data_IF_384127284466
#
_entry.id   IF_384127284466
#
_cell.length_a   1.000
_cell.length_b   1.000
_cell.length_c   1.000
_cell.angle_alpha   90.00
_cell.angle_beta   90.00
_cell.angle_gamma   90.00
#
_symmetry.space_group_name_H-M   'P 1'
#
loop_
_entity.id
_entity.type
_entity.pdbx_description
1 polymer ?
#
# COMPACT_ATOMS: atom_id res chain seq x y z
N UNK A 1 -28.88 -2.67 20.78
CA UNK A 1 -27.95 -1.93 20.74
C UNK A 1 -27.63 -1.84 19.07
N UNK A 2 -27.03 -1.20 18.21
CA UNK A 2 -27.10 -0.88 16.95
C UNK A 2 -26.02 -1.71 16.41
N UNK A 3 -25.52 -2.55 15.31
CA UNK A 3 -24.15 -2.92 14.93
C UNK A 3 -23.89 -2.05 13.95
N UNK A 4 -22.64 -1.63 14.30
CA UNK A 4 -21.25 -1.23 13.22
C UNK A 4 -20.47 -2.10 12.37
N UNK A 5 -20.53 -1.29 11.22
CA UNK A 5 -19.88 -2.22 10.34
C UNK A 5 -18.59 -1.40 9.45
N UNK A 6 -17.66 -1.81 9.48
CA UNK A 6 -16.45 -1.52 8.39
C UNK A 6 -16.74 -2.17 6.68
N UNK A 7 -16.51 -2.05 5.94
CA UNK A 7 -16.30 -2.60 4.65
C UNK A 7 -15.36 -1.89 3.80
N UNK A 8 -14.08 -2.38 4.11
CA UNK A 8 -12.62 -2.45 3.03
C UNK A 8 -12.55 -2.57 2.27
N UNK A 9 -12.16 -1.53 1.17
CA UNK A 9 -11.64 -1.68 -0.17
C UNK A 9 -10.03 -1.84 -0.24
N UNK A 10 -9.05 -2.84 -0.08
CA UNK A 10 -7.72 -2.97 -0.59
C UNK A 10 -7.14 -2.36 -1.51
N UNK A 11 -6.05 -2.37 -1.82
CA UNK A 11 -5.26 -2.30 -3.08
C UNK A 11 -4.97 -0.78 -3.53
N UNK A 12 -5.92 0.35 -2.93
CA UNK A 12 -5.89 1.41 -3.55
C UNK A 12 -4.85 2.38 -4.21
N UNK A 13 -4.42 2.49 -5.07
CA UNK A 13 -3.09 3.14 -5.54
C UNK A 13 -2.33 1.95 -6.61
N UNK A 14 -2.91 0.74 -6.66
CA UNK A 14 -1.96 -0.47 -7.40
C UNK A 14 -2.25 -0.29 -8.98
N UNK A 15 -2.68 0.65 -9.24
CA UNK A 15 -3.40 0.93 -10.74
C UNK A 15 -4.48 1.81 -11.00
N UNK A 16 -4.76 2.39 -11.88
CA UNK A 16 -5.79 3.11 -12.37
C UNK A 16 -7.05 2.86 -12.27
N UNK A 17 -7.39 1.01 -12.99
CA UNK A 17 -8.60 0.49 -13.20
C UNK A 17 -9.01 0.03 -11.67
N UNK A 18 -8.23 -0.01 -10.55
CA UNK A 18 -8.36 -0.43 -9.19
C UNK A 18 -9.24 0.73 -8.66
N UNK A 19 -7.95 1.47 -8.84
CA UNK A 19 -8.89 2.84 -8.00
C UNK A 19 -9.97 3.41 -8.81
N UNK A 20 -10.23 3.66 -10.42
CA UNK A 20 -11.61 3.78 -11.11
C UNK A 20 -12.75 2.78 -9.71
N UNK A 21 -12.67 1.42 -9.80
CA UNK A 21 -13.55 0.75 -9.24
C UNK A 21 -14.04 0.98 -7.84
N UNK A 22 -12.53 1.77 -6.84
CA UNK A 22 -12.44 1.71 -5.54
C UNK A 22 -13.79 3.22 -4.76
N UNK A 23 -13.00 4.18 -6.03
CA UNK A 23 -13.82 5.64 -6.42
C UNK A 23 -15.22 5.20 -6.13
N UNK A 24 -15.85 4.36 -7.40
CA UNK A 24 -17.16 3.97 -7.95
C UNK A 24 -17.76 3.65 -6.46
N UNK A 25 -17.06 2.82 -5.81
CA UNK A 25 -17.82 1.75 -4.41
C UNK A 25 -18.10 2.99 -3.49
N UNK A 26 -16.95 3.89 -3.15
CA UNK A 26 -16.71 5.20 -1.86
C UNK A 26 -17.77 6.08 -2.53
N UNK A 27 -17.87 6.54 -4.06
CA UNK A 27 -19.05 7.11 -4.16
C UNK A 27 -20.89 6.45 -3.89
N UNK A 28 -20.84 5.36 -4.27
CA UNK A 28 -22.16 4.55 -4.22
C UNK A 28 -22.13 4.02 -2.88
N UNK A 29 -21.74 4.51 -1.76
CA UNK A 29 -21.56 4.05 -0.56
C UNK A 29 -21.60 2.65 -0.24
N UNK A 30 -20.67 2.04 -1.29
CA UNK A 30 -20.59 0.67 -0.69
C UNK A 30 -19.62 0.10 -0.28
N UNK A 31 -18.65 1.02 0.15
CA UNK A 31 -17.59 1.02 1.02
C UNK A 31 -17.73 2.16 2.24
N UNK A 32 -16.88 1.64 3.10
CA UNK A 32 -17.24 2.76 4.38
C UNK A 32 -14.91 3.12 4.79
N UNK A 33 -14.04 2.58 4.28
CA UNK A 33 -13.25 2.27 4.49
C UNK A 33 -12.00 2.14 3.03
N UNK A 34 -11.13 2.62 2.87
CA UNK A 34 -10.18 2.04 1.85
C UNK A 34 -8.63 1.87 2.17
N UNK A 35 -7.98 1.61 1.71
CA UNK A 35 -6.07 1.96 2.16
C UNK A 35 -5.20 1.50 1.12
N UNK A 36 -4.23 2.71 1.05
CA UNK A 36 -3.42 3.04 -0.04
C UNK A 36 -1.87 2.25 0.55
N UNK A 37 -1.99 1.50 -1.09
CA UNK A 37 -0.37 1.22 -1.20
C UNK A 37 0.75 2.09 -1.71
N UNK A 38 0.79 2.73 -0.70
CA UNK A 38 2.16 3.72 -0.92
C UNK A 38 3.19 3.89 -2.16
N UNK A 39 4.05 3.01 -1.88
CA UNK A 39 4.92 2.72 -2.95
C UNK A 39 4.11 2.06 -4.52
N UNK A 40 3.11 2.22 -4.41
CA UNK A 40 2.30 1.77 -5.79
C UNK A 40 2.42 3.02 -6.81
N UNK A 41 2.43 2.24 -8.41
CA UNK A 41 2.71 3.47 -9.16
C UNK A 41 1.36 4.41 -9.64
N UNK A 42 0.46 4.09 -8.96
CA UNK A 42 -0.72 4.98 -8.91
C UNK A 42 -1.41 5.63 -8.01
N UNK A 43 -0.54 5.88 -6.91
CA UNK A 43 -1.09 6.39 -5.89
C UNK A 43 -1.30 7.79 -6.05
N UNK A 44 -0.74 8.37 -6.49
CA UNK A 44 -0.72 9.78 -6.99
C UNK A 44 -2.25 10.07 -7.13
N UNK A 45 -2.43 9.17 -8.15
CA UNK A 45 -4.07 9.16 -8.82
C UNK A 45 -5.01 8.92 -7.70
N UNK A 46 -4.79 7.81 -6.50
CA UNK A 46 -5.43 8.07 -5.95
C UNK A 46 -5.75 8.54 -4.66
N UNK A 47 -4.99 9.16 -4.44
CA UNK A 47 -4.67 10.46 -3.51
C UNK A 47 -5.25 11.14 -4.12
N UNK A 48 -5.39 11.63 -5.52
CA UNK A 48 -6.23 13.65 -6.04
C UNK A 48 -7.79 12.43 -6.02
N UNK A 49 -7.84 11.16 -6.22
CA UNK A 49 -9.57 10.68 -6.07
C UNK A 49 -10.02 11.00 -5.09
N UNK A 50 -9.51 10.63 -3.92
CA UNK A 50 -9.70 10.44 -2.43
C UNK A 50 -10.47 11.79 -1.88
N UNK A 51 -9.66 12.66 -2.27
CA UNK A 51 -9.74 14.45 -1.74
C UNK A 51 -11.44 14.95 -2.04
N UNK A 52 -11.91 14.48 -3.37
CA UNK A 52 -13.35 14.25 -3.37
C UNK A 52 -13.82 13.23 -2.89
N UNK A 53 -13.68 12.40 -2.31
CA UNK A 53 -14.74 11.46 -1.73
C UNK A 53 -14.52 11.39 -0.06
N UNK A 54 -15.04 12.50 0.77
CA UNK A 54 -14.69 12.56 2.42
C UNK A 54 -15.05 11.88 3.58
N UNK A 55 -16.26 11.01 3.10
CA UNK A 55 -17.25 10.24 3.95
C UNK A 55 -16.43 8.91 4.34
N UNK A 56 -15.36 8.58 3.54
CA UNK A 56 -15.11 7.21 4.31
C UNK A 56 -13.50 7.34 4.84
N UNK A 57 -13.05 6.32 5.38
CA UNK A 57 -11.69 6.57 6.11
C UNK A 57 -10.73 5.76 5.21
N UNK A 58 -9.37 6.46 5.36
CA UNK A 58 -8.22 6.04 4.38
C UNK A 58 -7.27 5.72 5.67
N UNK A 59 -6.89 3.76 5.21
CA UNK A 59 -5.35 3.59 5.73
C UNK A 59 -4.31 3.77 5.00
N UNK A 60 -3.58 3.02 5.63
CA UNK A 60 -2.13 2.31 4.98
C UNK A 60 -2.01 1.10 4.84
N UNK A 61 -1.65 0.77 3.59
CA UNK A 61 -1.74 -0.86 3.22
C UNK A 61 -0.55 -0.93 3.08
N UNK A 62 0.16 -1.63 4.24
CA UNK A 62 1.72 -1.52 4.31
C UNK A 62 1.92 -2.78 3.48
N UNK A 63 2.99 -2.92 2.96
CA UNK A 63 3.03 -3.91 1.72
C UNK A 63 4.68 -4.29 2.22
N UNK A 64 4.74 -4.96 1.86
CA UNK A 64 6.59 -5.75 1.81
C UNK A 64 6.89 -7.01 1.45
N UNK A 65 6.34 -6.81 -0.15
CA UNK A 65 6.16 -8.35 -0.76
C UNK A 65 5.70 -7.62 -2.03
N UNK A 66 6.09 -7.94 -2.82
CA UNK A 66 5.81 -7.31 -4.87
C UNK A 66 5.57 -8.77 -5.50
N UNK A 67 4.70 -8.96 -5.95
CA UNK A 67 3.95 -10.86 -6.80
C UNK A 67 3.48 -9.69 -8.09
N UNK A 68 2.81 -8.70 -8.63
CA UNK A 68 2.27 -8.17 -9.16
C UNK A 68 3.40 -8.10 -10.74
N UNK A 69 3.36 -8.64 -12.02
CA UNK A 69 3.77 -8.73 -12.98
C UNK A 69 3.52 -7.67 -14.12
N UNK A 70 4.02 -6.69 -14.55
CA UNK A 70 5.38 -6.60 -14.42
C UNK A 70 5.41 -5.35 -13.46
N UNK A 71 4.40 -4.69 -12.81
CA UNK A 71 4.48 -3.60 -12.04
C UNK A 71 5.39 -4.16 -10.19
N UNK A 72 6.38 -4.35 -10.27
CA UNK A 72 6.72 -3.98 -9.15
C UNK A 72 7.24 -3.13 -8.14
N UNK A 73 6.96 -3.00 -6.57
CA UNK A 73 7.05 -1.85 -6.04
C UNK A 73 9.09 -1.95 -5.03
N UNK A 74 9.30 -0.62 -4.82
CA UNK A 74 10.64 -0.51 -4.70
C UNK A 74 10.28 -0.38 -3.31
N UNK A 75 11.50 -0.41 -2.61
CA UNK A 75 11.37 -0.07 -1.29
C UNK A 75 11.48 1.87 -0.65
N UNK A 76 10.53 2.45 0.03
CA UNK A 76 10.66 3.36 0.43
C UNK A 76 11.70 4.12 1.35
N UNK A 77 12.20 3.19 1.97
CA UNK A 77 13.08 2.99 3.25
C UNK A 77 14.32 3.40 2.18
N UNK A 78 15.62 3.90 2.98
CA UNK A 78 16.73 3.38 2.27
C UNK A 78 17.15 1.65 2.66
N UNK A 79 17.84 1.49 1.73
CA UNK A 79 17.97 -0.25 1.77
C UNK A 79 19.10 -0.72 2.51
N UNK A 80 18.85 -1.54 3.73
CA UNK A 80 20.32 -2.07 4.04
C UNK A 80 20.54 -2.96 3.42
N UNK A 81 22.30 -3.11 3.02
CA UNK A 81 23.03 -4.18 1.95
C UNK A 81 23.05 -4.94 3.00
N UNK A 82 23.37 -5.32 4.22
CA UNK A 82 23.67 -6.23 4.90
C UNK A 82 22.34 -7.59 5.15
N UNK A 83 20.58 -6.69 5.55
CA UNK A 83 19.53 -7.41 5.38
C UNK A 83 18.76 -6.68 4.42
N UNK A 84 18.97 -6.83 3.23
CA UNK A 84 17.56 -6.19 2.11
C UNK A 84 16.71 -6.84 2.44
N UNK A 85 15.27 -6.22 2.65
CA UNK A 85 13.99 -6.11 2.15
C UNK A 85 13.69 -6.34 1.06
N UNK A 86 15.24 -6.00 -0.26
CA UNK A 86 14.45 -6.23 -1.75
C UNK A 86 15.74 -6.96 -2.10
N UNK A 87 15.21 -7.33 -3.68
CA UNK A 87 16.29 -8.27 -4.54
C UNK A 87 17.74 -6.86 -5.01
N UNK A 88 18.37 -8.00 -5.77
CA UNK A 88 18.97 -7.43 -6.18
C UNK A 88 18.84 -6.27 -7.51
N UNK A 89 17.75 -5.98 -8.08
CA UNK A 89 17.13 -5.33 -8.71
C UNK A 89 16.42 -3.69 -7.59
N UNK A 90 16.38 -3.87 -6.42
CA UNK A 90 16.05 -3.27 -5.29
C UNK A 90 14.11 -3.28 -5.56
N UNK A 91 13.67 -4.07 -5.74
CA UNK A 91 12.41 -4.38 -5.56
C UNK A 91 12.16 -5.40 -4.54
N UNK A 92 10.92 -5.12 -3.75
CA UNK A 92 10.29 -6.38 -2.97
C UNK A 92 10.41 -7.74 -3.22
N UNK A 93 10.78 -8.26 -2.53
CA UNK A 93 10.68 -10.14 -3.04
C UNK A 93 9.08 -10.21 -2.99
N UNK A 94 8.67 -11.46 -4.17
CA UNK A 94 7.76 -11.64 -4.49
C UNK A 94 7.09 -12.81 -3.60
N UNK A 95 7.85 -13.78 -2.55
CA UNK A 95 7.85 -14.45 -1.95
C UNK A 95 8.19 -14.03 0.17
N UNK A 96 6.89 -14.12 0.85
CA UNK A 96 7.08 -13.76 2.15
C UNK A 96 7.91 -14.87 2.88
N UNK A 97 8.33 -15.85 2.72
CA UNK A 97 9.61 -16.69 3.22
C UNK A 97 11.23 -15.71 2.90
N UNK A 98 10.76 -15.66 1.68
CA UNK A 98 12.50 -15.13 1.08
C UNK A 98 12.75 -13.49 1.70
N UNK A 99 11.42 -12.80 1.88
CA UNK A 99 11.10 -11.50 2.77
C UNK A 99 11.91 -11.95 4.23
N UNK A 100 10.95 -12.44 4.84
CA UNK A 100 11.81 -12.99 6.38
C UNK A 100 12.84 -13.27 5.97
N UNK A 101 13.00 -14.48 5.53
CA UNK A 101 14.95 -15.07 5.28
C UNK A 101 15.53 -13.98 5.68
N UNK A 102 15.64 -13.22 4.62
CA UNK A 102 16.82 -12.22 4.17
C UNK A 102 16.51 -10.85 4.88
N UNK A 103 15.79 -10.52 5.53
CA UNK A 103 15.87 -9.10 6.35
C UNK A 103 15.48 -9.10 7.78
N UNK A 104 15.24 -8.62 8.58
CA UNK A 104 14.98 -8.22 9.78
C UNK A 104 14.06 -7.34 10.21
N UNK A 105 13.88 -7.08 11.27
CA UNK A 105 12.85 -6.66 12.16
C UNK A 105 13.15 -4.98 11.73
N UNK A 106 14.62 -4.36 12.13
CA UNK A 106 14.79 -2.89 11.90
C UNK A 106 14.94 -2.46 10.20
N UNK A 107 14.97 -3.37 9.31
CA UNK A 107 14.66 -3.35 7.77
C UNK A 107 13.10 -3.04 7.52
N UNK A 108 12.22 -3.96 8.25
CA UNK A 108 10.74 -3.58 8.45
C UNK A 108 10.41 -2.67 8.78
N UNK A 109 10.79 -1.95 10.30
CA UNK A 109 10.12 -1.23 10.88
C UNK A 109 10.57 -0.38 10.54
N UNK A 110 11.72 0.34 9.66
CA UNK A 110 11.72 1.40 8.73
C UNK A 110 10.99 1.57 7.36
N UNK A 111 11.00 0.65 6.76
CA UNK A 111 10.29 0.37 5.98
C UNK A 111 8.71 0.77 5.93
N UNK A 112 7.89 0.71 6.81
CA UNK A 112 6.51 0.75 7.57
C UNK A 112 6.66 2.33 7.91
N UNK A 113 7.20 3.09 8.41
CA UNK A 113 7.82 4.32 8.85
C UNK A 113 7.97 5.15 7.81
N UNK A 114 8.77 4.55 6.41
CA UNK A 114 8.69 5.35 5.20
C UNK A 114 7.49 5.24 4.67
N UNK A 115 6.80 4.73 4.56
CA UNK A 115 5.91 4.08 3.91
C UNK A 115 4.83 5.21 4.70
N UNK A 116 4.52 5.15 6.27
CA UNK A 116 3.32 6.43 6.79
C UNK A 116 4.18 7.35 6.37
N UNK A 117 5.13 8.18 6.34
CA UNK A 117 5.61 9.35 6.19
C UNK A 117 5.08 9.74 4.96
N UNK A 118 5.37 8.97 4.06
CA UNK A 118 4.98 9.52 2.22
C UNK A 118 3.54 9.16 2.67
N UNK A 119 2.61 9.24 2.99
CA UNK A 119 1.22 9.32 3.12
C UNK A 119 0.86 9.90 3.65
N UNK A 120 1.70 10.67 4.27
CA UNK A 120 1.13 12.54 5.75
C UNK A 120 1.54 13.76 4.44
N UNK A 121 2.26 13.31 3.20
CA UNK A 121 2.41 14.70 2.11
C UNK A 121 1.27 14.96 1.62
#
# INVERSE_FOLDING_TARGET
MTKQLIITADDFGIDQATNEVIEELALGGKITATSLVMPAYAVKDAADRIKEIPHISVGLHVTLTSDLTPIKWECQAPIDEEKPLVDKQGYFHNKYATAVEQSDSDAVLSEIAAQYYAGEQ
#
